data_IF_069201474591
#
_entry.id   IF_069201474591
#
_cell.length_a   1.000
_cell.length_b   1.000
_cell.length_c   1.000
_cell.angle_alpha   90.00
_cell.angle_beta   90.00
_cell.angle_gamma   90.00
#
_symmetry.space_group_name_H-M   'P 1'
#
loop_
_entity.id
_entity.type
_entity.pdbx_description
1 polymer ?
#
# COMPACT_ATOMS: atom_id res chain seq x y z
N UNK A 1 5.83 -16.02 -54.25
CA UNK A 1 4.75 -14.59 -54.33
C UNK A 1 3.74 -15.06 -53.56
N UNK A 2 3.75 -14.55 -51.69
CA UNK A 2 3.41 -14.77 -51.00
C UNK A 2 2.42 -13.52 -50.72
N UNK A 3 1.28 -12.93 -50.72
CA UNK A 3 1.11 -11.41 -50.83
C UNK A 3 0.16 -11.81 -49.30
N UNK A 4 1.05 -11.09 -48.43
CA UNK A 4 0.03 -10.66 -46.46
C UNK A 4 -1.50 -10.00 -46.84
N UNK A 5 -2.09 -11.09 -46.41
CA UNK A 5 -3.44 -10.54 -45.78
C UNK A 5 -3.61 -8.89 -46.09
N UNK A 6 -4.31 -8.61 -46.86
CA UNK A 6 -4.96 -6.45 -46.83
C UNK A 6 -5.49 -6.44 -44.97
N UNK A 7 -5.92 -7.35 -44.72
CA UNK A 7 -6.15 -7.21 -42.75
C UNK A 7 -5.34 -6.66 -42.19
N UNK A 8 -4.26 -7.64 -42.16
CA UNK A 8 -3.24 -7.21 -41.26
C UNK A 8 -2.51 -5.55 -41.36
N UNK A 9 -2.75 -5.28 -43.03
CA UNK A 9 -2.03 -4.17 -43.13
C UNK A 9 -2.63 -2.65 -42.54
N UNK A 10 -4.06 -3.00 -42.58
CA UNK A 10 -4.63 -2.22 -41.90
C UNK A 10 -4.61 -2.09 -40.43
N UNK A 11 -4.56 -2.90 -39.75
CA UNK A 11 -4.12 -2.85 -37.87
C UNK A 11 -2.86 -2.29 -37.99
N UNK A 12 -2.23 -3.08 -38.93
CA UNK A 12 -0.48 -1.93 -38.39
C UNK A 12 -0.97 -0.42 -38.79
N UNK A 13 -1.58 0.01 -39.84
CA UNK A 13 -1.51 1.40 -40.22
C UNK A 13 -2.44 2.33 -38.91
N UNK A 14 -3.66 1.54 -38.45
CA UNK A 14 -4.13 2.24 -37.33
C UNK A 14 -3.52 1.98 -35.55
N UNK A 15 -2.64 1.34 -35.72
CA UNK A 15 -1.71 0.86 -34.54
C UNK A 15 -1.01 2.29 -34.31
N UNK A 16 0.08 2.58 -35.86
CA UNK A 16 0.36 3.74 -36.20
C UNK A 16 -0.12 5.29 -35.96
N UNK A 17 -1.64 5.49 -36.17
CA UNK A 17 -2.34 6.11 -35.98
C UNK A 17 -2.69 7.23 -34.72
N UNK A 18 -2.57 5.59 -33.75
CA UNK A 18 -3.20 5.99 -32.46
C UNK A 18 -2.02 6.17 -32.26
N UNK A 19 -1.07 5.76 -32.12
CA UNK A 19 0.84 6.15 -31.80
C UNK A 19 1.04 7.37 -32.03
N UNK A 20 0.52 8.29 -33.13
CA UNK A 20 0.90 9.18 -33.52
C UNK A 20 -0.24 10.19 -32.52
N UNK A 21 -1.30 9.61 -32.54
CA UNK A 21 -2.03 10.76 -31.82
C UNK A 21 -1.88 11.10 -29.89
N UNK A 22 -1.48 9.86 -29.96
CA UNK A 22 -0.70 9.72 -28.26
C UNK A 22 0.44 10.96 -28.09
N UNK A 23 1.18 10.55 -29.24
CA UNK A 23 2.60 11.08 -28.82
C UNK A 23 2.32 12.51 -28.87
N UNK A 24 1.40 13.57 -29.95
CA UNK A 24 1.14 14.43 -29.61
C UNK A 24 0.52 14.99 -28.69
N UNK A 25 -0.48 14.45 -27.99
CA UNK A 25 -1.87 14.47 -26.63
C UNK A 25 -0.22 15.37 -25.41
N UNK A 26 0.94 13.85 -25.71
CA UNK A 26 2.03 13.80 -24.81
C UNK A 26 2.33 15.51 -24.90
N UNK A 27 2.98 15.95 -26.14
CA UNK A 27 3.46 16.91 -26.81
C UNK A 27 2.83 18.10 -25.93
N UNK A 28 1.55 18.05 -26.26
CA UNK A 28 1.03 19.48 -26.09
C UNK A 28 0.75 19.16 -24.37
N UNK A 29 0.68 18.44 -23.76
CA UNK A 29 0.55 18.39 -22.15
C UNK A 29 1.90 18.66 -21.32
N UNK A 30 3.12 19.44 -22.07
CA UNK A 30 4.55 18.89 -21.38
C UNK A 30 4.94 20.44 -21.54
N UNK A 31 4.43 21.35 -21.83
CA UNK A 31 4.54 23.00 -21.95
C UNK A 31 3.90 23.42 -20.20
N UNK A 32 4.64 23.06 -19.38
CA UNK A 32 4.70 23.65 -18.10
C UNK A 32 5.75 24.67 -18.08
N UNK A 33 5.34 25.95 -17.86
CA UNK A 33 6.20 27.39 -18.13
C UNK A 33 6.85 27.44 -16.80
N UNK A 34 8.11 26.86 -16.60
CA UNK A 34 8.62 27.00 -15.26
C UNK A 34 8.87 28.74 -15.53
N UNK A 35 7.97 29.36 -14.68
CA UNK A 35 8.43 31.39 -14.85
C UNK A 35 9.29 31.26 -13.50
N UNK A 36 10.76 31.29 -14.35
CA UNK A 36 11.73 32.14 -13.39
C UNK A 36 11.19 32.98 -12.61
N UNK A 37 10.70 33.05 -11.60
CA UNK A 37 10.71 34.28 -11.07
C UNK A 37 12.32 35.09 -10.60
N UNK A 38 12.31 36.12 -11.38
CA UNK A 38 14.41 36.67 -11.32
C UNK A 38 14.77 36.94 -9.60
N UNK A 39 16.08 36.42 -9.11
CA UNK A 39 16.23 36.73 -7.85
C UNK A 39 15.95 37.77 -7.49
N UNK A 40 15.08 38.27 -5.97
CA UNK A 40 14.43 39.36 -5.26
C UNK A 40 15.94 39.70 -4.84
N UNK A 41 16.45 41.19 -5.66
CA UNK A 41 17.56 41.89 -4.85
C UNK A 41 16.83 42.32 -3.65
N UNK A 42 17.57 42.13 -2.18
CA UNK A 42 17.14 42.12 -0.96
C UNK A 42 17.21 43.73 -0.84
N UNK A 43 16.22 44.28 -0.54
CA UNK A 43 16.38 45.93 -0.19
C UNK A 43 17.14 46.37 1.11
N UNK A 44 18.03 46.28 1.63
CA UNK A 44 18.79 46.72 2.96
C UNK A 44 17.91 47.77 3.72
N UNK A 45 16.72 47.81 3.85
CA UNK A 45 15.84 48.88 4.16
C UNK A 45 14.40 48.31 4.66
N UNK A 46 14.24 46.80 5.21
CA UNK A 46 13.31 46.30 6.03
C UNK A 46 12.91 47.18 7.66
N UNK A 47 11.51 47.87 7.59
CA UNK A 47 11.72 47.91 9.14
C UNK A 47 11.57 46.56 9.89
N UNK A 48 12.03 46.84 11.52
CA UNK A 48 11.95 45.81 12.13
C UNK A 48 10.80 45.01 12.24
N UNK A 49 10.16 43.84 12.22
CA UNK A 49 9.18 42.56 12.35
C UNK A 49 8.92 43.11 13.00
N UNK A 50 7.32 43.87 13.28
CA UNK A 50 6.73 43.90 14.32
C UNK A 50 5.98 42.44 15.38
N UNK A 51 6.30 42.74 16.29
CA UNK A 51 6.42 41.42 17.47
C UNK A 51 4.77 41.26 17.02
N UNK A 52 4.67 39.64 16.26
CA UNK A 52 3.97 39.06 16.47
C UNK A 52 3.38 38.78 17.74
N UNK A 53 1.83 39.16 17.95
CA UNK A 53 1.47 38.80 19.39
C UNK A 53 0.95 37.45 19.38
N UNK A 54 1.61 36.27 20.38
CA UNK A 54 1.24 35.34 20.48
C UNK A 54 -0.15 34.94 19.69
N UNK A 55 0.41 34.03 18.80
CA UNK A 55 -0.48 32.74 18.31
C UNK A 55 -1.18 32.12 19.60
N UNK A 56 -2.70 32.27 19.07
CA UNK A 56 -3.73 31.45 19.52
C UNK A 56 -3.54 30.21 19.86
N UNK A 57 -3.32 29.69 21.34
CA UNK A 57 -2.53 28.32 21.45
C UNK A 57 -4.07 27.68 21.14
N UNK A 58 -4.19 27.00 19.95
CA UNK A 58 -5.34 26.36 19.46
C UNK A 58 -5.27 24.55 20.70
N UNK A 59 -5.68 24.59 21.60
CA UNK A 59 -5.64 23.63 21.94
C UNK A 59 -6.30 22.49 21.66
N UNK A 60 -5.36 21.57 21.75
CA UNK A 60 -5.60 20.39 20.91
C UNK A 60 -6.89 19.31 21.54
N UNK A 61 -7.88 19.55 21.34
CA UNK A 61 -9.48 19.09 21.62
C UNK A 61 -8.64 17.26 22.08
N UNK A 62 -8.22 17.06 22.79
CA UNK A 62 -8.10 15.42 22.81
C UNK A 62 -9.21 14.71 22.70
N UNK A 63 -9.60 13.96 21.86
CA UNK A 63 -10.63 12.68 20.97
C UNK A 63 -10.73 11.62 22.56
N UNK A 64 -11.91 11.93 22.96
CA UNK A 64 -11.97 10.83 24.35
C UNK A 64 -12.13 9.63 24.15
N UNK A 65 -12.34 9.13 23.20
CA UNK A 65 -12.35 7.81 21.84
C UNK A 65 -10.90 7.46 21.59
N UNK A 66 -9.61 8.26 22.01
CA UNK A 66 -8.69 7.63 21.68
C UNK A 66 -8.17 6.84 22.44
N UNK A 67 -7.62 5.67 22.13
CA UNK A 67 -6.86 4.24 22.56
C UNK A 67 -5.28 4.47 22.18
N UNK A 68 -4.26 4.10 23.14
CA UNK A 68 -3.11 3.92 22.84
C UNK A 68 -2.65 2.42 22.58
N UNK A 69 -2.29 2.22 21.49
CA UNK A 69 -1.67 0.85 21.00
C UNK A 69 -0.28 0.95 21.31
N UNK A 70 0.50 -0.18 20.90
CA UNK A 70 1.76 -0.67 20.77
C UNK A 70 2.20 -1.16 19.90
N UNK A 71 2.71 -1.15 18.45
CA UNK A 71 3.64 -1.91 17.74
C UNK A 71 4.44 -2.29 17.67
N UNK A 72 4.60 -3.61 18.18
CA UNK A 72 5.83 -4.38 18.72
C UNK A 72 6.10 -5.33 17.20
N UNK A 73 7.79 -4.58 16.86
CA UNK A 73 8.39 -5.62 15.76
C UNK A 73 9.56 -6.27 15.87
N UNK A 74 9.86 -7.05 15.12
CA UNK A 74 11.22 -7.71 15.19
C UNK A 74 11.83 -8.14 13.96
N UNK A 75 12.93 -7.92 13.92
CA UNK A 75 13.88 -8.56 13.17
C UNK A 75 15.35 -8.89 13.19
N UNK A 76 15.68 -10.20 12.48
CA UNK A 76 17.06 -10.58 12.94
C UNK A 76 18.31 -9.18 12.52
N UNK A 77 19.25 -9.07 12.91
CA UNK A 77 20.22 -8.22 12.51
C UNK A 77 21.04 -8.33 11.80
N UNK A 78 21.47 -9.41 11.11
CA UNK A 78 22.02 -9.92 10.11
C UNK A 78 21.52 -11.09 9.33
N UNK A 79 20.97 -10.92 8.12
CA UNK A 79 20.97 -11.92 7.01
C UNK A 79 21.87 -12.54 5.90
N UNK A 80 21.19 -13.15 5.23
CA UNK A 80 22.02 -13.70 4.27
C UNK A 80 21.12 -13.75 3.18
N UNK A 81 21.95 -13.34 2.17
CA UNK A 81 21.55 -13.67 0.83
C UNK A 81 20.50 -14.85 0.00
N UNK A 82 19.80 -14.57 -0.30
CA UNK A 82 19.16 -15.90 -0.90
C UNK A 82 18.47 -16.84 -0.16
N UNK A 83 18.81 -16.50 1.60
CA UNK A 83 18.09 -17.10 2.61
C UNK A 83 16.65 -16.26 3.22
N UNK A 84 15.72 -17.43 3.54
CA UNK A 84 14.01 -16.28 3.96
C UNK A 84 14.96 -16.08 5.64
N UNK A 85 13.90 -14.69 5.81
CA UNK A 85 14.48 -14.46 7.31
C UNK A 85 12.83 -14.26 7.82
N UNK A 86 12.44 -14.21 8.83
CA UNK A 86 11.13 -13.81 9.37
C UNK A 86 10.94 -12.13 10.04
N UNK A 87 10.16 -11.82 9.88
CA UNK A 87 9.36 -10.35 10.56
C UNK A 87 8.79 -10.97 11.30
N UNK A 88 8.72 -10.33 12.98
CA UNK A 88 7.49 -10.98 13.69
C UNK A 88 7.04 -9.32 13.72
N UNK A 89 5.73 -9.22 13.79
CA UNK A 89 4.70 -7.86 13.94
C UNK A 89 3.59 -8.43 14.91
N UNK A 90 3.37 -7.41 15.85
CA UNK A 90 2.44 -7.80 16.97
C UNK A 90 1.88 -6.00 17.34
N UNK A 91 -0.04 -6.22 17.44
CA UNK A 91 -0.18 -4.91 17.69
C UNK A 91 -0.86 -5.17 19.30
N UNK A 92 -0.43 -4.53 20.72
CA UNK A 92 -0.22 -5.01 22.06
C UNK A 92 -1.05 -3.65 22.57
N UNK A 93 -1.77 -3.74 23.63
CA UNK A 93 -1.93 -2.95 24.44
C UNK A 93 -0.35 -2.74 25.25
N UNK A 94 -0.35 -1.28 25.87
CA UNK A 94 0.44 -0.70 26.29
C UNK A 94 1.51 -1.20 27.53
N UNK A 95 0.05 -1.80 28.27
CA UNK A 95 0.66 -3.07 29.62
C UNK A 95 1.10 -4.52 29.35
N UNK A 96 0.52 -4.47 27.99
CA UNK A 96 1.24 -5.90 27.37
C UNK A 96 2.90 -5.93 27.43
N UNK A 97 3.45 -7.69 28.32
CA UNK A 97 4.45 -7.54 28.03
C UNK A 97 5.41 -7.50 26.99
N UNK A 98 6.70 -6.90 26.53
CA UNK A 98 7.02 -6.40 25.19
C UNK A 98 7.65 -7.31 24.65
N UNK A 99 7.78 -7.83 23.61
CA UNK A 99 8.01 -9.16 22.48
C UNK A 99 9.84 -9.14 23.09
N UNK A 100 10.17 -10.07 23.90
CA UNK A 100 11.26 -10.57 24.40
C UNK A 100 12.37 -11.18 23.25
N UNK A 101 13.12 -11.15 22.50
CA UNK A 101 13.79 -12.16 21.38
C UNK A 101 15.07 -12.08 21.58
N UNK A 102 15.28 -13.02 21.74
CA UNK A 102 16.97 -13.14 21.83
C UNK A 102 17.91 -12.25 20.94
N UNK A 103 19.33 -11.89 21.60
CA UNK A 103 20.32 -10.87 21.32
C UNK A 103 20.76 -10.37 19.72
N UNK A 104 20.45 -11.72 19.21
CA UNK A 104 20.31 -11.07 17.37
C UNK A 104 19.56 -10.89 16.87
N UNK A 105 18.09 -10.68 17.71
CA UNK A 105 16.99 -9.69 17.07
C UNK A 105 17.08 -8.53 17.52
N UNK A 106 16.83 -7.14 16.66
CA UNK A 106 15.84 -5.71 16.55
C UNK A 106 15.19 -5.69 16.65
N UNK A 107 14.16 -5.07 18.22
CA UNK A 107 12.69 -5.26 18.37
C UNK A 107 13.04 -3.84 18.70
N UNK A 108 11.63 -3.34 17.92
CA UNK A 108 10.83 -1.55 18.23
C UNK A 108 9.38 -2.07 18.33
N UNK A 109 8.93 -0.80 19.69
CA UNK A 109 7.49 -1.00 20.24
C UNK A 109 7.15 0.37 20.50
N UNK A 110 7.18 1.31 19.04
CA UNK A 110 6.59 2.50 19.18
C UNK A 110 5.24 2.38 19.51
N UNK A 111 4.49 3.43 20.18
CA UNK A 111 3.34 3.43 20.60
C UNK A 111 2.44 4.57 19.57
N UNK A 112 0.91 4.40 19.11
CA UNK A 112 0.26 5.14 18.63
C UNK A 112 -1.32 4.99 18.87
N UNK A 113 -1.52 6.23 18.61
CA UNK A 113 -3.26 6.26 18.81
C UNK A 113 -4.03 6.12 17.88
N UNK A 114 -4.80 5.21 18.31
CA UNK A 114 -6.24 4.91 17.48
C UNK A 114 -7.85 5.38 18.09
N UNK A 115 -8.53 5.52 16.91
CA UNK A 115 -9.62 6.46 17.37
C UNK A 115 -10.91 5.18 17.53
N UNK A 116 -10.95 4.37 18.86
CA UNK A 116 -12.06 3.56 19.00
C UNK A 116 -13.46 4.22 19.91
N UNK A 117 -14.20 3.66 19.00
CA UNK A 117 -15.55 4.03 19.55
C UNK A 117 -16.11 2.83 20.54
N UNK A 118 -16.43 3.46 21.82
CA UNK A 118 -16.72 2.48 22.80
C UNK A 118 -18.13 1.29 22.47
N UNK A 119 -19.07 1.50 21.29
CA UNK A 119 -19.86 0.79 20.70
C UNK A 119 -19.35 -0.61 20.20
N UNK A 120 -18.03 -0.31 20.15
CA UNK A 120 -17.09 -1.41 19.22
C UNK A 120 -16.04 -2.42 19.79
N UNK A 121 -16.76 -3.76 19.75
CA UNK A 121 -16.07 -4.08 20.83
C UNK A 121 -14.72 -4.62 20.28
N UNK A 122 -14.34 -4.57 19.13
CA UNK A 122 -12.99 -4.20 18.31
C UNK A 122 -12.59 -3.22 17.03
N UNK A 123 -11.58 -2.94 16.92
CA UNK A 123 -11.14 -2.11 15.57
C UNK A 123 -9.90 -3.27 14.87
N UNK A 124 -10.91 -2.68 13.79
CA UNK A 124 -9.64 -3.40 12.40
C UNK A 124 -8.48 -2.59 12.15
N UNK A 125 -7.46 -3.56 11.65
CA UNK A 125 -6.29 -2.08 11.55
C UNK A 125 -5.45 -3.45 10.31
N UNK A 126 -4.77 -3.34 10.12
CA UNK A 126 -3.74 -3.24 8.51
C UNK A 126 -2.37 -3.12 9.11
N UNK A 127 -1.35 -4.21 8.85
CA UNK A 127 0.01 -4.16 8.66
C UNK A 127 0.26 -4.19 7.79
N UNK A 128 1.35 -3.43 7.14
CA UNK A 128 1.99 -3.49 5.80
C UNK A 128 3.05 -3.50 5.68
N UNK A 129 3.90 -4.22 5.26
CA UNK A 129 5.64 -4.28 5.33
C UNK A 129 5.83 -3.81 3.76
N UNK A 130 6.79 -3.18 3.60
CA UNK A 130 7.73 -2.53 2.72
C UNK A 130 9.04 -2.89 3.32
N UNK A 131 10.12 -3.45 2.35
CA UNK A 131 11.42 -3.80 2.10
C UNK A 131 12.10 -3.51 1.10
N UNK A 132 12.94 -3.11 0.88
CA UNK A 132 13.80 -2.58 -0.05
C UNK A 132 14.90 -3.52 -0.40
N UNK A 133 15.11 -4.01 -1.46
CA UNK A 133 16.14 -5.23 -1.61
C UNK A 133 15.42 -7.00 -1.08
N UNK A 134 14.69 -6.71 -1.06
CA UNK A 134 13.96 -7.88 -0.49
C UNK A 134 12.70 -8.56 -1.31
N UNK A 135 12.73 -9.35 -1.31
CA UNK A 135 11.28 -10.65 -1.72
C UNK A 135 10.24 -11.04 -0.74
N UNK A 136 9.06 -10.42 -0.80
CA UNK A 136 8.36 -10.85 0.97
C UNK A 136 7.35 -12.05 -0.07
N UNK A 137 7.49 -13.33 0.40
CA UNK A 137 6.41 -14.58 0.47
C UNK A 137 5.19 -14.03 1.08
N UNK A 138 4.04 -14.81 -0.14
CA UNK A 138 3.05 -14.21 0.26
C UNK A 138 2.45 -12.42 0.24
N UNK A 139 1.77 -12.32 0.80
CA UNK A 139 1.15 -10.79 0.56
C UNK A 139 1.97 -9.96 1.52
N UNK A 140 2.08 -8.92 1.37
CA UNK A 140 3.36 -7.59 2.20
C UNK A 140 2.26 -7.41 3.40
N UNK A 141 0.59 -7.46 2.89
CA UNK A 141 0.09 -6.98 4.31
C UNK A 141 -0.83 -7.87 4.86
N UNK A 142 -1.03 -7.67 6.05
CA UNK A 142 -2.23 -8.56 6.79
C UNK A 142 -3.22 -7.83 7.91
N UNK A 143 -4.54 -8.45 7.52
CA UNK A 143 -5.58 -7.50 8.35
C UNK A 143 -6.00 -8.30 9.31
N UNK A 144 -5.80 -7.64 10.82
CA UNK A 144 -6.57 -8.50 12.07
C UNK A 144 -7.52 -7.58 13.13
N UNK A 145 -8.15 -8.43 13.72
CA UNK A 145 -8.89 -7.29 14.61
C UNK A 145 -8.31 -7.10 15.92
N UNK A 146 -8.62 -6.01 16.99
CA UNK A 146 -7.54 -5.94 17.92
C UNK A 146 -8.97 -5.43 19.27
N UNK A 147 -9.35 -6.37 19.76
CA UNK A 147 -10.61 -6.48 20.65
C UNK A 147 -9.87 -5.80 22.22
N UNK A 148 -10.99 -5.53 23.04
CA UNK A 148 -10.85 -4.37 24.18
C UNK A 148 -9.64 -4.94 25.39
N UNK A 149 -10.09 -6.18 25.61
CA UNK A 149 -9.64 -6.95 26.39
C UNK A 149 -7.95 -7.66 25.84
N UNK A 150 -7.64 -8.17 24.80
CA UNK A 150 -7.23 -8.22 23.88
C UNK A 150 -5.74 -8.10 23.26
N UNK A 151 -4.82 -9.03 23.26
CA UNK A 151 -3.86 -8.47 22.34
C UNK A 151 -4.15 -8.92 20.90
N UNK A 152 -3.61 -7.99 19.46
CA UNK A 152 -3.46 -8.79 18.72
C UNK A 152 -2.82 -10.33 18.57
N UNK A 153 -3.08 -10.85 17.38
CA UNK A 153 -2.53 -12.09 16.67
C UNK A 153 -1.13 -11.59 16.92
N UNK A 154 0.57 -12.66 17.15
CA UNK A 154 1.37 -12.47 16.29
C UNK A 154 1.47 -12.62 14.66
N UNK A 155 2.15 -11.70 13.59
CA UNK A 155 1.96 -11.76 12.15
C UNK A 155 3.43 -12.00 12.13
N UNK A 156 3.33 -12.60 11.17
CA UNK A 156 5.17 -13.81 10.69
C UNK A 156 4.61 -12.95 8.85
N UNK A 157 6.24 -12.39 8.56
CA UNK A 157 6.39 -12.19 7.45
C UNK A 157 7.27 -12.72 6.78
N UNK A 158 8.13 -13.57 5.97
CA UNK A 158 9.17 -14.14 5.50
C UNK A 158 9.32 -13.09 4.47
N UNK A 159 10.82 -12.85 4.42
CA UNK A 159 11.40 -12.03 3.62
C UNK A 159 12.85 -12.86 2.96
N UNK A 160 13.10 -12.46 1.88
CA UNK A 160 14.31 -13.00 1.24
C UNK A 160 15.04 -11.99 0.50
N UNK A 161 16.77 -11.65 1.25
CA UNK A 161 17.26 -10.35 0.40
C UNK A 161 17.64 -11.08 -0.79
N UNK A 162 17.44 -10.24 -1.63
CA UNK A 162 18.04 -10.25 -3.39
C UNK A 162 19.16 -10.19 -3.45
N UNK A 163 20.32 -9.12 -2.51
CA UNK A 163 21.15 -7.90 -2.99
C UNK A 163 22.14 -8.54 -1.27
N UNK A 164 23.72 -8.21 -1.33
CA UNK A 164 24.09 -8.05 -0.13
C UNK A 164 23.91 -6.70 0.16
N UNK A 165 24.46 -6.02 1.34
CA UNK A 165 24.24 -4.73 1.83
C UNK A 165 23.56 -4.33 2.74
N UNK A 166 22.92 -3.49 3.22
CA UNK A 166 22.24 -2.74 4.09
C UNK A 166 20.71 -2.37 3.25
N UNK A 167 19.81 -3.11 4.07
CA UNK A 167 18.24 -2.71 3.41
C UNK A 167 17.32 -1.88 4.78
N UNK A 168 16.26 -1.32 4.06
CA UNK A 168 15.73 -0.60 5.08
C UNK A 168 14.23 -1.70 5.04
N UNK A 169 13.18 -1.57 6.09
CA UNK A 169 11.97 -2.60 6.81
C UNK A 169 11.26 -1.36 7.18
N UNK A 170 10.30 -0.75 6.57
CA UNK A 170 8.71 0.32 6.91
C UNK A 170 7.92 -1.42 7.03
N UNK A 171 7.39 -1.08 8.65
CA UNK A 171 6.14 -1.73 8.96
C UNK A 171 5.19 -1.01 8.88
N UNK A 172 4.08 -0.31 8.61
CA UNK A 172 3.29 0.51 8.74
C UNK A 172 1.79 -0.25 9.08
N UNK A 173 0.91 0.78 10.38
CA UNK A 173 0.04 0.33 10.88
C UNK A 173 -0.72 1.04 10.76
N UNK A 174 -2.18 0.54 9.55
CA UNK A 174 -2.92 2.25 9.61
C UNK A 174 -4.55 1.32 10.24
N UNK A 175 -5.24 1.96 10.65
CA UNK A 175 -6.71 1.73 10.70
C UNK A 175 -7.27 1.80 9.46
N UNK A 176 -8.56 1.43 8.86
CA UNK A 176 -9.12 1.38 7.25
C UNK A 176 -8.08 3.57 7.17
N UNK A 177 -8.45 4.03 7.91
CA UNK A 177 -8.79 5.37 6.92
C UNK A 177 -7.74 5.80 7.12
N UNK A 178 -6.66 6.03 7.77
CA UNK A 178 -5.26 6.49 8.03
C UNK A 178 -4.32 5.82 8.73
N UNK A 179 -2.76 5.92 7.91
CA UNK A 179 -2.10 5.36 9.21
C UNK A 179 -1.87 5.98 10.28
N UNK A 180 -1.83 5.22 11.01
CA UNK A 180 -1.91 5.37 12.41
C UNK A 180 -0.54 5.14 13.33
N UNK A 181 0.61 4.46 12.85
CA UNK A 181 1.61 4.35 13.04
C UNK A 181 2.61 3.47 12.17
N UNK A 182 3.81 3.49 12.79
CA UNK A 182 4.63 2.75 11.89
C UNK A 182 6.12 2.98 12.63
N UNK A 183 7.45 1.88 12.24
CA UNK A 183 8.41 1.36 12.63
C UNK A 183 9.78 1.17 11.47
N UNK A 184 10.38 1.73 11.54
CA UNK A 184 11.53 1.24 10.74
C UNK A 184 12.71 1.03 10.97
N UNK A 185 13.30 -0.37 10.59
CA UNK A 185 14.61 -1.00 10.47
C UNK A 185 15.67 -1.07 9.53
N UNK A 186 17.17 -1.01 9.82
CA UNK A 186 17.86 -0.71 8.97
C UNK A 186 18.70 -2.60 9.33
N UNK A 187 18.59 -3.35 8.30
CA UNK A 187 19.33 -4.90 8.72
C UNK A 187 20.70 -4.94 7.25
N UNK A 188 21.38 -5.47 7.61
CA UNK A 188 22.74 -6.12 6.86
C UNK A 188 22.49 -7.60 6.39
N UNK A 189 22.42 -7.71 4.85
CA UNK A 189 22.43 -8.59 4.67
C UNK A 189 24.42 -9.35 3.89
N UNK A 190 24.41 -9.98 4.06
CA UNK A 190 25.76 -10.66 4.07
C UNK A 190 25.91 -11.88 3.05
N UNK A 191 26.81 -12.42 1.77
CA UNK A 191 26.32 -13.65 1.37
C UNK A 191 27.39 -14.43 1.96
N UNK A 192 27.03 -15.47 2.28
CA UNK A 192 27.42 -17.19 2.62
C UNK A 192 28.82 -16.87 2.13
N UNK A 193 30.01 -16.97 3.03
CA UNK A 193 31.39 -16.99 2.95
C UNK A 193 31.27 -18.83 2.73
N UNK A 194 29.91 -19.45 2.84
CA UNK A 194 30.37 -20.78 2.59
C UNK A 194 29.65 -21.14 0.92
N UNK A 195 31.15 -21.06 -0.13
CA UNK A 195 31.20 -21.76 -1.63
C UNK A 195 30.67 -23.01 -1.18
N UNK A 196 29.55 -23.06 -1.79
CA UNK A 196 28.79 -24.30 -1.88
C UNK A 196 28.87 -24.21 -3.85
N UNK A 197 29.30 -25.45 -4.42
CA UNK A 197 29.23 -25.26 -5.87
C UNK A 197 28.29 -25.42 -6.40
N UNK A 198 26.64 -25.17 -6.09
CA UNK A 198 25.62 -24.81 -6.45
C UNK A 198 25.60 -24.61 -7.48
N UNK A 199 26.02 -24.92 -8.79
CA UNK A 199 25.52 -24.08 -10.15
C UNK A 199 24.46 -23.29 -10.20
N UNK A 200 24.41 -22.09 -10.59
CA UNK A 200 23.14 -21.47 -10.38
C UNK A 200 22.61 -21.98 -11.18
N UNK A 201 21.27 -22.46 -10.46
CA UNK A 201 20.24 -23.02 -10.65
C UNK A 201 19.61 -22.38 -11.30
N UNK A 202 19.36 -21.12 -12.35
CA UNK A 202 18.65 -20.39 -13.16
C UNK A 202 17.04 -20.97 -12.39
N UNK A 203 16.72 -20.10 -11.26
CA UNK A 203 15.32 -20.05 -10.77
C UNK A 203 15.03 -18.95 -11.68
N UNK A 204 14.62 -18.94 -12.45
CA UNK A 204 13.59 -18.16 -13.33
C UNK A 204 12.85 -18.58 -12.07
N UNK A 205 12.68 -17.42 -11.53
CA UNK A 205 11.50 -16.69 -10.62
C UNK A 205 10.29 -16.61 -11.99
N UNK A 206 9.76 -17.89 -11.68
CA UNK A 206 8.44 -17.94 -12.45
C UNK A 206 7.65 -17.27 -11.50
N UNK A 207 7.98 -15.38 -11.75
CA UNK A 207 6.83 -14.60 -11.51
C UNK A 207 6.06 -14.17 -12.31
N UNK A 208 4.78 -15.68 -11.60
CA UNK A 208 3.65 -16.12 -12.36
C UNK A 208 3.37 -14.70 -13.06
N UNK A 209 3.64 -14.39 -14.05
CA UNK A 209 3.72 -12.76 -14.66
C UNK A 209 2.22 -12.21 -14.73
N UNK A 210 1.17 -12.83 -13.86
CA UNK A 210 -0.24 -12.27 -14.01
C UNK A 210 -0.03 -11.17 -12.65
N UNK A 211 0.86 -12.09 -11.44
CA UNK A 211 0.55 -11.49 -10.19
C UNK A 211 0.79 -9.99 -10.13
N UNK A 212 1.79 -9.54 -11.01
CA UNK A 212 3.03 -8.64 -10.39
C UNK A 212 2.33 -7.06 -11.14
N UNK A 213 1.62 -7.04 -11.62
CA UNK A 213 0.62 -6.08 -12.07
C UNK A 213 -0.68 -5.43 -10.99
N UNK A 214 -0.44 -6.37 -9.81
CA UNK A 214 -1.49 -6.27 -8.91
C UNK A 214 -1.41 -5.59 -7.38
N UNK A 215 -0.25 -4.49 -7.92
CA UNK A 215 0.55 -3.71 -6.25
C UNK A 215 -0.26 -2.42 -5.85
N UNK A 216 -0.78 -2.44 -5.80
CA UNK A 216 -2.25 -1.28 -4.93
C UNK A 216 -3.53 -1.29 -4.64
N UNK A 217 -4.35 -2.31 -5.40
CA UNK A 217 -5.40 -3.02 -5.02
C UNK A 217 -6.43 -3.64 -4.32
N UNK A 218 -5.08 -4.34 -3.42
CA UNK A 218 -5.95 -5.06 -2.43
C UNK A 218 -6.12 -5.07 -1.21
N UNK A 219 -5.90 -3.49 -1.13
CA UNK A 219 -6.64 -2.76 0.47
C UNK A 219 -7.86 -2.78 -0.03
N UNK A 220 -7.93 -2.32 -1.62
CA UNK A 220 -9.48 -2.11 -1.93
C UNK A 220 -10.24 -3.21 -2.18
N UNK A 221 -10.07 -4.09 -2.43
CA UNK A 221 -10.54 -5.24 -2.74
C UNK A 221 -11.37 -6.19 -1.02
N UNK A 222 -10.44 -5.66 -0.49
CA UNK A 222 -10.56 -6.37 0.93
C UNK A 222 -11.62 -5.17 1.97
N UNK A 223 -11.47 -4.38 1.29
CA UNK A 223 -12.23 -2.95 1.94
C UNK A 223 -13.86 -3.48 1.25
N UNK A 224 -13.63 -3.35 -0.11
CA UNK A 224 -14.80 -3.61 -0.46
C UNK A 224 -15.66 -5.05 0.23
N UNK A 225 -15.10 -6.03 -0.56
CA UNK A 225 -15.71 -7.15 -0.22
C UNK A 225 -15.81 -7.56 1.20
N UNK A 226 -15.56 -6.15 2.11
CA UNK A 226 -15.78 -6.53 3.86
C UNK A 226 -16.91 -5.94 4.39
N UNK A 227 -16.98 -4.43 3.56
CA UNK A 227 -18.27 -3.48 3.74
C UNK A 227 -19.76 -3.60 2.78
N UNK A 228 -19.29 -4.28 1.91
CA UNK A 228 -20.67 -4.32 0.61
C UNK A 228 -21.06 -5.32 0.83
N UNK A 229 -22.77 -4.96 1.20
CA UNK A 229 -23.54 -6.67 0.44
C UNK A 229 -23.17 -7.32 -0.12
N UNK A 230 -23.97 -8.20 -0.46
CA UNK A 230 -24.14 -8.48 -2.30
C UNK A 230 -24.95 -7.60 -2.72
N UNK A 231 -26.10 -7.18 -2.33
CA UNK A 231 -27.14 -6.47 -3.24
C UNK A 231 -26.49 -4.92 -3.77
N UNK A 232 -25.58 -4.46 -2.33
CA UNK A 232 -24.94 -3.56 -2.52
C UNK A 232 -24.13 -3.16 -3.60
N UNK A 233 -23.38 -4.57 -4.04
CA UNK A 233 -22.50 -5.25 -4.65
C UNK A 233 -23.09 -5.28 -6.58
N UNK A 234 -24.48 -5.40 -6.43
CA UNK A 234 -25.17 -5.61 -7.50
C UNK A 234 -25.73 -3.65 -7.37
N UNK A 235 -25.61 -3.07 -6.70
CA UNK A 235 -26.24 -1.85 -7.17
C UNK A 235 -24.96 -0.71 -7.73
N UNK A 236 -23.96 -1.39 -7.34
CA UNK A 236 -22.55 -0.86 -7.60
C UNK A 236 -22.07 -1.31 -9.27
N UNK A 237 -22.02 -2.22 -9.26
CA UNK A 237 -22.55 -2.82 -11.01
C UNK A 237 -23.38 -2.23 -11.85
N UNK A 238 -24.57 -2.17 -11.42
CA UNK A 238 -25.62 -1.77 -12.24
C UNK A 238 -25.66 0.06 -12.08
N UNK A 239 -24.40 0.70 -11.27
CA UNK A 239 -24.19 2.17 -11.84
C UNK A 239 -23.20 2.51 -12.81
N UNK A 240 -22.13 1.32 -12.63
CA UNK A 240 -21.52 1.37 -13.50
C UNK A 240 -21.51 0.80 -14.97
N UNK A 241 -23.23 0.17 -14.98
CA UNK A 241 -23.15 -0.23 -16.35
C UNK A 241 -22.54 -1.82 -16.15
N UNK A 242 -22.28 -2.58 -15.44
CA UNK A 242 -21.52 -3.48 -15.37
C UNK A 242 -22.62 -5.11 -15.49
N UNK A 243 -23.13 -5.84 -15.95
CA UNK A 243 -24.03 -6.84 -15.35
C UNK A 243 -23.58 -7.66 -14.41
N UNK A 244 -24.00 -7.80 -13.15
CA UNK A 244 -23.43 -8.52 -11.99
C UNK A 244 -23.52 -10.35 -12.19
N UNK A 245 -24.15 -10.40 -13.24
CA UNK A 245 -25.42 -11.76 -13.14
C UNK A 245 -23.82 -12.69 -14.27
N UNK A 246 -23.15 -11.94 -15.28
CA UNK A 246 -22.40 -11.91 -16.25
C UNK A 246 -20.88 -12.02 -15.41
N UNK A 247 -20.50 -11.55 -14.16
CA UNK A 247 -19.04 -11.77 -13.83
C UNK A 247 -19.03 -13.04 -13.35
N UNK A 248 -18.37 -13.33 -13.97
CA UNK A 248 -17.61 -14.72 -13.20
C UNK A 248 -17.72 -14.82 -11.71
N UNK A 249 -17.63 -16.04 -11.17
CA UNK A 249 -17.36 -16.69 -9.38
C UNK A 249 -19.16 -16.84 -8.36
N UNK A 250 -18.58 -17.98 -7.41
CA UNK A 250 -19.96 -17.73 -7.44
C UNK A 250 -20.43 -17.27 -5.73
N UNK A 251 -18.70 -17.32 -5.49
CA UNK A 251 -18.83 -16.12 -4.12
C UNK A 251 -18.83 -14.09 -3.95
N UNK A 252 -19.15 -13.86 -3.09
CA UNK A 252 -18.90 -12.42 -2.82
C UNK A 252 -17.91 -12.31 -3.47
N UNK A 253 -16.70 -12.51 -2.71
CA UNK A 253 -15.32 -12.75 -2.55
C UNK A 253 -14.94 -12.42 -4.19
N UNK A 254 -14.99 -13.79 -4.90
CA UNK A 254 -15.01 -14.01 -6.51
C UNK A 254 -15.32 -13.13 -7.33
N UNK A 255 -16.53 -12.33 -6.59
CA UNK A 255 -17.38 -11.56 -7.89
C UNK A 255 -17.11 -10.12 -7.74
N UNK A 256 -16.12 -10.33 -6.43
CA UNK A 256 -15.50 -8.57 -6.30
C UNK A 256 -14.64 -8.72 -6.85
N UNK A 257 -13.71 -9.79 -6.70
CA UNK A 257 -12.50 -10.19 -7.24
C UNK A 257 -12.24 -9.83 -8.82
N UNK A 258 -13.50 -10.44 -9.70
CA UNK A 258 -13.86 -10.14 -10.87
C UNK A 258 -14.46 -8.85 -11.33
N UNK A 259 -15.24 -8.03 -10.44
CA UNK A 259 -16.03 -6.78 -10.34
C UNK A 259 -14.31 -5.82 -10.39
N UNK A 260 -13.26 -5.91 -10.07
CA UNK A 260 -11.99 -5.33 -9.23
C UNK A 260 -11.04 -5.50 -10.85
N UNK A 261 -11.02 -6.86 -11.32
CA UNK A 261 -10.12 -7.24 -12.50
C UNK A 261 -11.21 -6.61 -13.72
N UNK A 262 -11.99 -6.38 -13.65
CA UNK A 262 -12.20 -6.35 -14.87
C UNK A 262 -12.96 -4.76 -15.02
N UNK A 263 -12.87 -4.02 -14.12
CA UNK A 263 -12.07 -2.75 -14.20
C UNK A 263 -10.69 -2.35 -13.98
N UNK A 264 -10.13 -3.16 -13.56
CA UNK A 264 -8.57 -2.85 -14.03
C UNK A 264 -8.12 -2.83 -15.43
N UNK A 265 -8.72 -3.78 -16.69
CA UNK A 265 -8.27 -4.50 -17.45
C UNK A 265 -8.90 -3.06 -18.32
N UNK A 266 -10.00 -2.81 -18.26
CA UNK A 266 -10.54 -1.34 -18.98
C UNK A 266 -10.13 -0.35 -17.84
N UNK A 267 -9.03 0.16 -17.39
CA UNK A 267 -8.74 1.19 -17.18
C UNK A 267 -9.68 1.74 -16.28
N UNK A 268 -10.86 1.26 -15.56
CA UNK A 268 -12.13 1.92 -14.86
C UNK A 268 -12.14 1.99 -13.58
N UNK A 269 -10.75 1.50 -13.01
CA UNK A 269 -11.01 1.51 -11.29
C UNK A 269 -11.12 2.70 -10.44
N UNK A 270 -10.41 3.71 -11.31
CA UNK A 270 -10.36 5.40 -10.77
C UNK A 270 -12.45 5.71 -10.59
N UNK A 271 -13.02 5.08 -12.15
CA UNK A 271 -14.58 4.94 -12.36
C UNK A 271 -15.09 4.67 -11.14
N UNK A 272 -14.45 2.85 -10.64
CA UNK A 272 -15.41 2.49 -9.64
C UNK A 272 -15.04 2.79 -8.13
N UNK A 273 -13.66 3.20 -7.86
CA UNK A 273 -13.52 4.71 -6.93
C UNK A 273 -14.64 5.40 -6.51
N UNK A 274 -14.48 6.25 -7.44
CA UNK A 274 -15.24 7.76 -7.41
C UNK A 274 -16.88 6.91 -7.03
N UNK A 275 -17.43 5.94 -7.75
CA UNK A 275 -18.66 5.57 -7.32
C UNK A 275 -18.41 5.03 -5.72
N UNK A 276 -17.78 4.35 -5.64
CA UNK A 276 -17.24 3.73 -3.79
C UNK A 276 -17.38 4.75 -2.92
N UNK A 277 -16.65 5.96 -3.15
CA UNK A 277 -16.87 7.50 -2.54
C UNK A 277 -17.77 8.13 -2.73
N UNK A 278 -18.31 7.72 -3.54
CA UNK A 278 -19.98 8.96 -3.65
C UNK A 278 -20.72 7.97 -2.62
N UNK A 279 -21.01 6.73 -2.71
CA UNK A 279 -21.88 6.29 -1.58
C UNK A 279 -21.47 6.28 -0.59
N UNK A 280 -20.19 5.76 -0.08
CA UNK A 280 -19.13 5.96 1.29
C UNK A 280 -18.32 7.20 1.40
N UNK A 281 -18.39 8.38 1.45
CA UNK A 281 -18.12 9.78 1.37
C UNK A 281 -16.76 10.09 2.42
N UNK A 282 -17.17 9.19 3.58
CA UNK A 282 -16.82 8.82 4.49
C UNK A 282 -15.24 8.24 4.34
N UNK A 283 -14.84 7.90 3.66
CA UNK A 283 -13.70 7.13 2.80
C UNK A 283 -12.63 7.91 2.16
N UNK A 284 -13.21 8.53 2.03
CA UNK A 284 -12.23 9.61 1.15
C UNK A 284 -10.53 9.48 1.20
N UNK A 285 -10.50 9.53 2.74
CA UNK A 285 -9.19 9.10 3.62
C UNK A 285 -8.64 8.05 2.80
N UNK A 286 -9.16 7.16 2.56
CA UNK A 286 -8.05 5.59 2.70
C UNK A 286 -7.98 5.84 0.87
N UNK A 287 -8.05 6.68 -0.11
CA UNK A 287 -8.26 7.14 -1.10
C UNK A 287 -6.53 8.23 -1.66
N UNK A 288 -6.90 8.76 -0.84
CA UNK A 288 -5.91 10.30 -0.60
C UNK A 288 -4.59 9.47 -0.60
N UNK A 289 -4.30 8.75 0.52
CA UNK A 289 -2.68 8.66 0.64
C UNK A 289 -2.21 7.64 -0.27
N UNK A 290 -2.21 7.50 -1.24
CA UNK A 290 -1.85 6.43 -2.55
C UNK A 290 -0.93 7.11 -3.53
#
# INVERSE_FOLDING_TARGET
MGGLPLIELLILIGGIAVLLLFARWVRARSRVIVQYSPPMTVDPAMPRPMTVGASPRFEVQENPWSRQLRLDAAVPNKVVVSKPFELIVAVRWPSSPSMQLGRQWQSRSPKFRVGWKEENPSIDLIVEVQASGCTIAGENFRVFSVYTDDDAPELNFMLTPVAAGEHIIHVTVSNLLETVGGVSFHIESQVSDREFDMEPASVMIETNGFASLYRSWEPLYYLLNRAFSVDEMRDLCLRMHIDFEELPGRTKSNKFGELMGYCQRRGQLSVLVAHVLAERPNWRGYFAAG
#
